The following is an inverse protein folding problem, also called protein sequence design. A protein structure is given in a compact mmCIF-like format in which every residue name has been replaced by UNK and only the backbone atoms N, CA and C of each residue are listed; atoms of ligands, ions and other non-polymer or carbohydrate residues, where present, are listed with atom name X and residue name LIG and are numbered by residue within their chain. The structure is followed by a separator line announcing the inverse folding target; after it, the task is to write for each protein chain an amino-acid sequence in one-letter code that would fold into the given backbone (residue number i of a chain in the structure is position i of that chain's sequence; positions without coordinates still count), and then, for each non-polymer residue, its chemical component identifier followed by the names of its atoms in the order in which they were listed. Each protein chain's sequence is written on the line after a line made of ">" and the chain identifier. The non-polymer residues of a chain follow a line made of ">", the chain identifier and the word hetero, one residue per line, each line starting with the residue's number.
data_IF_047974325945
#
_entry.id   IF_047974325945
#
_cell.length_a   1.000
_cell.length_b   1.000
_cell.length_c   1.000
_cell.angle_alpha   90.00
_cell.angle_beta   90.00
_cell.angle_gamma   90.00
#
_symmetry.space_group_name_H-M   'P 1'
#
loop_
_entity.id
_entity.type
_entity.pdbx_description
1 polymer ?
#
# COMPACT_ATOMS: atom_id res chain seq x y z
N UNK A 1 12.66 -2.06 -0.46
CA UNK A 1 11.38 -1.00 -0.01
C UNK A 1 10.59 -0.97 -0.88
N UNK A 2 9.52 -0.09 -0.58
CA UNK A 2 8.27 -0.13 -2.16
C UNK A 2 7.67 1.31 -1.39
N UNK A 3 7.45 2.71 -2.50
CA UNK A 3 6.33 3.32 -2.27
C UNK A 3 5.33 3.26 -3.40
N UNK A 4 4.36 3.46 -2.71
CA UNK A 4 3.20 3.54 -3.89
C UNK A 4 2.29 4.61 -3.80
N UNK A 5 1.80 5.23 -4.90
CA UNK A 5 1.15 6.57 -5.04
C UNK A 5 -0.49 6.06 -5.27
N UNK A 6 -1.48 6.74 -4.94
CA UNK A 6 -2.97 6.67 -5.41
C UNK A 6 -3.37 5.34 -5.23
N UNK A 7 -4.82 5.17 -5.30
CA UNK A 7 -5.20 4.33 -4.86
C UNK A 7 -5.13 2.65 -6.09
N UNK A 8 -4.63 3.20 -7.27
CA UNK A 8 -4.16 2.03 -8.26
C UNK A 8 -2.78 1.39 -7.94
N UNK A 9 -2.38 2.01 -6.89
CA UNK A 9 -0.43 1.63 -7.15
C UNK A 9 -0.07 1.47 -7.47
N UNK A 10 0.42 2.97 -8.23
CA UNK A 10 1.59 2.97 -8.98
C UNK A 10 2.50 3.13 -8.09
N UNK A 11 3.80 2.39 -8.56
CA UNK A 11 4.96 2.48 -7.69
C UNK A 11 5.65 3.77 -7.67
N UNK A 12 6.05 4.20 -6.50
CA UNK A 12 6.88 5.66 -7.37
C UNK A 12 8.34 5.61 -6.83
N UNK A 13 8.75 4.45 -6.29
CA UNK A 13 10.21 4.41 -5.53
C UNK A 13 10.05 2.97 -5.28
N UNK A 14 11.50 2.70 -5.48
CA UNK A 14 11.90 0.97 -5.17
C UNK A 14 13.50 1.23 -4.78
N UNK A 15 13.75 0.49 -3.91
CA UNK A 15 15.02 0.06 -3.18
C UNK A 15 15.64 -1.39 -3.13
N UNK A 16 16.15 -1.80 -3.55
CA UNK A 16 17.05 -3.37 -2.88
C UNK A 16 17.72 -3.14 -1.89
N UNK A 17 17.90 -3.69 -0.85
CA UNK A 17 18.63 -3.70 0.56
C UNK A 17 19.16 -5.03 0.90
N UNK A 18 20.51 -4.99 1.14
CA UNK A 18 21.19 -6.05 1.82
C UNK A 18 20.29 -6.89 2.74
N UNK A 19 19.78 -8.51 2.58
CA UNK A 19 19.33 -9.13 3.28
C UNK A 19 19.61 -8.78 4.87
N UNK A 20 20.76 -8.48 5.10
CA UNK A 20 21.23 -8.10 6.61
C UNK A 20 20.85 -6.95 7.72
N UNK A 21 20.38 -6.23 6.38
CA UNK A 21 20.16 -4.30 6.67
C UNK A 21 19.13 -4.60 7.54
N UNK A 22 19.32 -3.79 8.69
CA UNK A 22 17.58 -3.55 9.97
C UNK A 22 16.81 -2.35 8.71
N UNK A 23 14.95 -2.84 8.83
CA UNK A 23 14.69 -2.25 7.22
C UNK A 23 14.09 -0.57 8.29
N UNK A 24 14.86 -0.33 9.22
CA UNK A 24 14.57 1.62 9.31
C UNK A 24 16.21 2.11 8.85
N UNK A 25 17.21 1.33 8.68
CA UNK A 25 18.36 1.92 7.94
C UNK A 25 17.83 2.28 6.63
N UNK A 26 18.30 3.44 6.58
CA UNK A 26 18.03 4.12 5.42
C UNK A 26 16.58 4.63 4.82
N UNK A 27 15.29 4.45 5.96
CA UNK A 27 14.22 4.68 5.48
C UNK A 27 13.95 6.05 5.52
N UNK A 28 14.83 7.02 5.91
CA UNK A 28 14.28 8.60 6.00
C UNK A 28 14.92 8.65 4.73
N UNK A 29 15.95 8.78 4.22
CA UNK A 29 16.40 8.75 2.88
C UNK A 29 15.67 8.58 2.01
N UNK A 30 15.11 7.25 1.82
CA UNK A 30 13.74 7.00 1.19
C UNK A 30 12.47 7.46 1.15
N UNK A 31 12.54 7.81 2.20
CA UNK A 31 10.75 8.96 2.01
C UNK A 31 11.02 10.19 1.31
N UNK A 32 12.53 11.06 1.73
CA UNK A 32 12.72 11.85 1.21
C UNK A 32 12.77 12.01 0.12
N UNK A 33 12.81 10.70 -1.02
CA UNK A 33 13.14 10.94 -2.51
C UNK A 33 12.14 10.67 -2.72
N UNK A 34 10.71 9.77 -2.26
CA UNK A 34 9.52 9.40 -2.60
C UNK A 34 8.64 10.64 -2.82
N UNK A 35 8.87 11.69 -1.33
CA UNK A 35 8.77 13.16 -1.97
C UNK A 35 8.87 13.41 -2.65
N UNK A 36 10.05 13.95 -2.99
CA UNK A 36 10.40 14.63 -4.09
C UNK A 36 10.23 13.85 -5.49
N UNK A 37 9.77 12.78 -5.58
CA UNK A 37 9.42 12.37 -6.78
C UNK A 37 8.01 12.63 -7.27
N UNK A 38 7.26 12.67 -5.92
CA UNK A 38 5.87 13.25 -5.64
C UNK A 38 5.85 14.75 -6.52
N UNK A 39 6.67 15.66 -6.51
CA UNK A 39 6.93 17.04 -6.44
C UNK A 39 7.30 17.20 -7.76
N UNK A 40 8.15 16.44 -8.54
CA UNK A 40 8.47 16.07 -9.63
C UNK A 40 7.65 15.88 -10.63
N UNK A 41 6.72 14.65 -10.51
CA UNK A 41 5.73 14.68 -10.88
C UNK A 41 4.26 15.44 -10.70
N UNK A 42 4.14 16.75 -10.58
CA UNK A 42 3.55 17.30 -10.36
C UNK A 42 2.25 17.03 -9.10
N UNK A 43 2.59 16.20 -8.50
CA UNK A 43 1.59 15.70 -7.14
C UNK A 43 2.27 16.55 -5.88
N UNK A 44 2.80 17.70 -6.00
CA UNK A 44 3.26 18.75 -4.81
C UNK A 44 2.31 19.21 -3.65
N UNK A 45 1.14 18.49 -3.55
CA UNK A 45 0.26 19.13 -2.92
C UNK A 45 0.63 18.23 -0.87
N UNK A 46 0.06 18.75 -0.47
CA UNK A 46 -0.15 17.80 1.23
C UNK A 46 -0.57 16.18 1.11
N UNK A 47 0.55 15.27 0.70
CA UNK A 47 -0.01 13.91 0.88
C UNK A 47 -0.18 13.57 2.30
N UNK A 48 -0.99 11.87 2.28
CA UNK A 48 -1.10 11.10 3.27
C UNK A 48 0.04 10.03 3.39
N UNK A 49 1.18 9.78 4.11
CA UNK A 49 2.09 8.95 4.74
C UNK A 49 1.93 7.80 5.16
N UNK A 50 1.92 6.61 4.87
CA UNK A 50 1.42 5.61 5.55
C UNK A 50 1.96 4.29 5.78
N UNK A 51 2.59 4.34 6.49
CA UNK A 51 3.93 3.41 7.44
C UNK A 51 3.51 2.02 8.31
N UNK A 52 4.03 1.06 7.87
CA UNK A 52 3.95 0.38 8.91
C UNK A 52 4.69 0.17 10.03
N UNK A 53 4.46 -0.70 11.39
CA UNK A 53 5.51 -0.36 13.14
C UNK A 53 6.41 -0.45 12.69
N UNK A 54 7.11 -0.89 11.45
CA UNK A 54 8.89 -1.42 11.20
C UNK A 54 9.31 0.03 10.91
N UNK A 55 9.03 0.95 10.67
CA UNK A 55 9.32 2.79 10.15
C UNK A 55 8.97 3.48 10.76
N UNK A 56 8.84 3.05 12.26
CA UNK A 56 8.06 4.02 13.48
C UNK A 56 9.94 5.23 14.43
N UNK A 57 10.26 4.52 13.42
CA UNK A 57 11.92 5.20 14.04
C UNK A 57 11.97 7.00 13.84
N UNK A 58 12.02 7.74 15.19
CA UNK A 58 12.28 9.19 15.52
C UNK A 58 12.74 10.06 14.57
N UNK A 59 13.93 9.47 13.25
CA UNK A 59 14.13 10.23 12.05
C UNK A 59 13.08 10.39 10.65
N UNK A 60 12.27 9.27 10.93
CA UNK A 60 11.49 9.50 9.89
C UNK A 60 10.15 10.19 9.91
N UNK A 61 9.94 10.88 10.77
CA UNK A 61 8.97 11.57 11.08
C UNK A 61 9.43 13.62 10.88
N UNK A 62 11.14 13.59 10.58
CA UNK A 62 11.62 14.96 10.02
C UNK A 62 11.53 14.84 8.69
N UNK A 63 11.27 13.51 7.93
CA UNK A 63 11.19 13.42 6.69
C UNK A 63 10.31 13.73 6.71
N UNK A 64 8.82 13.70 7.60
CA UNK A 64 7.65 13.91 6.89
C UNK A 64 7.22 15.07 6.08
N UNK A 65 8.07 16.44 6.45
CA UNK A 65 7.96 17.65 6.36
C UNK A 65 6.85 17.88 7.07
N UNK A 66 5.60 18.62 5.90
CA UNK A 66 4.69 19.45 5.94
C UNK A 66 3.30 18.25 5.62
N UNK A 67 3.77 17.20 5.66
CA UNK A 67 3.15 16.11 4.98
C UNK A 67 1.91 15.59 6.02
N UNK A 68 1.01 14.80 5.96
CA UNK A 68 0.14 13.98 7.08
C UNK A 68 0.69 12.77 6.58
N UNK A 69 0.56 12.06 7.87
CA UNK A 69 1.12 10.70 7.84
C UNK A 69 0.44 9.79 9.24
N UNK A 70 0.06 8.95 8.90
CA UNK A 70 -0.33 7.04 9.85
C UNK A 70 1.03 6.69 10.14
N UNK A 71 1.40 6.18 10.89
CA UNK A 71 2.47 5.32 11.69
C UNK A 71 2.12 4.56 12.02
N UNK A 72 2.13 2.87 12.08
CA UNK A 72 1.30 2.00 13.06
C UNK A 72 2.76 1.70 13.93
N UNK A 73 2.25 2.10 15.05
CA UNK A 73 3.01 2.06 16.24
C UNK A 73 3.26 0.73 17.25
N UNK A 74 4.34 -0.09 17.61
CA UNK A 74 4.05 -1.22 18.05
C UNK A 74 3.91 -1.33 19.66
N UNK A 75 3.29 -1.19 20.32
CA UNK A 75 3.38 -1.12 21.89
C UNK A 75 3.88 -1.96 22.39
N UNK A 76 5.28 -2.50 22.30
CA UNK A 76 6.00 -3.39 22.56
C UNK A 76 5.85 -3.97 24.29
N UNK A 77 6.32 -2.50 24.88
CA UNK A 77 6.22 -2.73 26.51
C UNK A 77 4.85 -1.76 27.60
N UNK A 78 3.90 -2.22 26.77
CA UNK A 78 2.33 -1.43 27.10
C UNK A 78 1.83 -2.39 27.68
N UNK A 79 1.22 -2.48 29.15
CA UNK A 79 0.25 -3.57 29.41
C UNK A 79 -1.15 -3.21 28.68
N UNK A 80 -1.69 -4.33 28.06
CA UNK A 80 -2.82 -4.30 27.35
C UNK A 80 -3.99 -4.02 28.52
N UNK A 81 -4.12 -4.39 30.04
CA UNK A 81 -5.20 -4.20 30.68
C UNK A 81 -5.25 -2.53 30.97
N UNK A 82 -3.98 -1.89 30.50
CA UNK A 82 -3.53 -0.21 31.19
C UNK A 82 -4.57 0.62 30.11
N UNK A 83 -4.15 0.26 29.00
CA UNK A 83 -4.52 0.57 27.19
C UNK A 83 -5.91 0.15 27.73
N UNK A 84 -6.74 -0.58 27.95
CA UNK A 84 -7.96 -0.88 27.72
C UNK A 84 -8.79 -0.18 29.15
N UNK A 85 -8.13 0.27 30.15
CA UNK A 85 -8.46 1.11 30.84
C UNK A 85 -8.52 2.35 30.37
N UNK A 86 -7.42 2.55 29.78
CA UNK A 86 -7.21 4.43 29.42
C UNK A 86 -8.80 4.30 28.46
N UNK A 87 -9.11 3.41 27.40
CA UNK A 87 -9.64 3.34 26.07
C UNK A 87 -11.23 3.25 26.88
N UNK A 88 -11.57 2.52 27.90
CA UNK A 88 -12.77 2.96 28.61
C UNK A 88 -13.29 4.35 28.89
N UNK A 89 -12.06 5.02 29.55
CA UNK A 89 -12.02 6.52 29.99
C UNK A 89 -11.95 7.16 29.25
N UNK A 90 -11.65 7.05 27.93
CA UNK A 90 -11.06 8.34 26.94
C UNK A 90 -11.74 7.80 25.88
N UNK A 91 -12.04 6.45 25.34
CA UNK A 91 -12.28 6.14 24.01
C UNK A 91 -13.94 6.55 23.63
N UNK A 92 -14.64 6.56 22.17
CA UNK A 92 -15.39 6.23 21.93
C UNK A 92 -15.57 4.77 22.06
N UNK A 93 -16.71 4.29 22.38
CA UNK A 93 -17.52 3.09 22.20
C UNK A 93 -17.87 3.15 20.96
N UNK A 94 -17.77 1.74 19.95
CA UNK A 94 -18.17 1.73 18.73
C UNK A 94 -18.81 0.64 19.18
N UNK A 95 -19.98 0.57 18.48
CA UNK A 95 -21.38 -0.35 18.05
C UNK A 95 -20.78 -1.76 17.67
N UNK A 96 -21.01 -3.08 18.20
CA UNK A 96 -20.00 -4.43 17.33
C UNK A 96 -21.13 -5.14 18.26
N UNK A 97 -20.73 -6.52 17.60
CA UNK A 97 -21.74 -7.73 18.07
C UNK A 97 -21.46 -7.77 19.76
N UNK A 98 -22.68 -8.80 20.22
CA UNK A 98 -22.31 -9.52 21.27
C UNK A 98 -20.61 -10.17 21.73
N UNK A 99 -19.83 -9.52 22.76
CA UNK A 99 -19.39 -10.28 23.23
C UNK A 99 -17.91 -9.57 22.74
N UNK A 100 -18.10 -8.37 22.13
CA UNK A 100 -16.94 -7.81 21.66
C UNK A 100 -17.50 -6.58 22.06
N UNK A 101 -16.08 -5.68 22.58
CA UNK A 101 -16.28 -4.28 22.47
C UNK A 101 -15.16 -3.80 21.31
N UNK A 102 -15.63 -2.46 21.06
CA UNK A 102 -14.58 -1.90 20.41
C UNK A 102 -14.05 -0.21 20.82
N UNK A 103 -13.50 0.38 21.63
CA UNK A 103 -12.93 1.85 21.93
C UNK A 103 -11.78 2.02 20.66
N UNK A 104 -12.46 3.17 20.36
CA UNK A 104 -11.30 4.02 19.46
C UNK A 104 -11.13 5.58 20.12
N UNK A 105 -10.11 6.24 19.91
CA UNK A 105 -9.75 7.56 20.39
C UNK A 105 -8.16 8.13 20.30
N UNK A 106 -8.19 8.86 21.14
CA UNK A 106 -6.50 9.31 21.27
C UNK A 106 -5.68 9.42 22.49
N UNK A 107 -4.35 9.53 22.44
CA UNK A 107 -3.55 9.77 23.77
C UNK A 107 -2.35 10.54 23.17
N UNK A 108 -1.85 11.75 24.24
CA UNK A 108 -1.09 12.20 23.83
C UNK A 108 0.55 10.87 24.00
N UNK A 109 1.55 10.97 23.55
CA UNK A 109 2.87 10.77 23.75
C UNK A 109 3.78 10.96 22.98
N UNK A 110 4.96 11.01 23.92
CA UNK A 110 6.20 11.33 23.55
C UNK A 110 6.87 10.82 21.87
N UNK A 111 7.02 11.78 21.42
CA UNK A 111 7.85 11.14 19.93
C UNK A 111 8.66 10.11 19.94
N UNK A 112 8.68 9.02 18.94
CA UNK A 112 9.32 7.93 19.22
C UNK A 112 11.06 8.62 18.93
N UNK A 113 11.72 7.58 19.96
CA UNK A 113 13.10 8.48 20.17
C UNK A 113 13.77 8.88 21.62
N UNK A 114 12.46 8.77 22.57
CA UNK A 114 12.51 9.84 23.97
C UNK A 114 13.26 10.81 23.95
N UNK A 115 13.64 11.99 23.00
CA UNK A 115 13.59 13.26 23.29
C UNK A 115 12.11 13.91 23.97
N UNK A 116 12.72 14.38 25.23
CA UNK A 116 11.30 14.81 25.67
C UNK A 116 11.75 16.03 25.57
N UNK A 117 12.29 17.13 24.99
CA UNK A 117 12.18 18.04 24.16
C UNK A 117 11.50 18.43 22.82
N UNK A 118 11.18 17.52 22.52
CA UNK A 118 10.45 17.37 21.08
C UNK A 118 8.66 16.97 21.68
N UNK A 119 7.88 18.16 20.82
CA UNK A 119 6.62 18.21 21.16
C UNK A 119 6.10 16.48 21.13
N UNK A 120 5.17 16.36 22.09
CA UNK A 120 4.30 14.93 21.76
C UNK A 120 3.60 15.06 20.68
N UNK A 121 3.63 13.81 20.00
CA UNK A 121 2.57 13.31 19.04
C UNK A 121 1.66 12.41 19.00
N UNK A 122 0.47 13.26 18.65
CA UNK A 122 -1.06 11.98 18.74
C UNK A 122 -0.74 10.50 18.39
N UNK A 123 -1.05 9.88 19.58
CA UNK A 123 -1.90 8.46 19.05
C UNK A 123 -2.90 7.86 18.86
N UNK A 124 -3.57 7.94 17.89
CA UNK A 124 -4.87 7.07 17.91
C UNK A 124 -4.89 5.68 18.15
N UNK A 125 -5.88 5.26 19.06
CA UNK A 125 -5.51 3.96 19.20
C UNK A 125 -7.21 2.72 18.79
N UNK A 126 -7.07 2.09 18.89
CA UNK A 126 -8.21 0.93 18.72
C UNK A 126 -7.98 -0.23 19.90
N UNK A 127 -8.52 -0.12 20.93
CA UNK A 127 -8.95 -1.71 21.45
C UNK A 127 -10.17 -2.61 21.61
N UNK A 128 -9.85 -3.67 21.36
CA UNK A 128 -10.72 -4.66 21.24
C UNK A 128 -10.95 -5.71 22.39
N UNK A 129 -11.83 -5.49 22.93
CA UNK A 129 -11.78 -6.64 24.07
C UNK A 129 -13.12 -7.60 23.87
N UNK A 130 -12.59 -8.91 23.53
CA UNK A 130 -13.93 -10.26 23.66
C UNK A 130 -14.21 -10.92 24.43
N UNK A 131 -14.92 -11.29 25.18
CA UNK A 131 -15.65 -11.97 26.09
C UNK A 131 -16.00 -13.36 25.01
N UNK A 132 -16.41 -13.34 24.17
CA UNK A 132 -16.84 -14.25 23.53
C UNK A 132 -15.95 -14.53 22.05
N UNK A 133 -15.45 -15.96 22.13
CA UNK A 133 -14.85 -16.55 20.89
C UNK A 133 -15.85 -16.58 19.60
N UNK A 134 -15.13 -16.77 18.56
CA UNK A 134 -15.57 -16.96 17.13
C UNK A 134 -16.44 -18.04 16.99
N UNK A 135 -16.59 -19.45 18.38
CA UNK A 135 -17.50 -20.70 18.15
C UNK A 135 -18.77 -19.59 19.17
N UNK A 136 -18.80 -18.60 19.66
CA UNK A 136 -19.43 -18.00 20.75
C UNK A 136 -19.70 -18.72 22.12
N UNK A 137 -18.15 -19.16 22.69
CA UNK A 137 -18.33 -19.71 23.67
C UNK A 137 -17.62 -18.08 24.48
N UNK A 138 -17.62 -18.19 25.30
CA UNK A 138 -17.36 -17.00 26.80
C UNK A 138 -16.18 -17.47 27.40
N UNK A 139 -15.00 -16.54 27.12
CA UNK A 139 -14.20 -16.75 27.32
C UNK A 139 -13.22 -16.49 28.88
N UNK A 140 -12.54 -17.15 29.70
CA UNK A 140 -12.67 -17.24 30.97
C UNK A 140 -11.73 -15.60 31.33
N UNK A 141 -10.71 -15.26 30.45
CA UNK A 141 -10.12 -14.32 30.14
C UNK A 141 -10.71 -13.61 29.06
N UNK A 142 -10.33 -12.32 28.60
CA UNK A 142 -11.09 -11.67 27.88
C UNK A 142 -9.95 -11.45 27.07
N UNK A 143 -10.00 -11.67 25.45
CA UNK A 143 -8.51 -11.59 24.57
C UNK A 143 -8.86 -9.73 24.35
N UNK A 144 -7.62 -9.45 24.98
CA UNK A 144 -7.64 -8.24 24.17
C UNK A 144 -6.62 -7.96 23.25
N UNK A 145 -7.04 -6.94 21.75
CA UNK A 145 -5.95 -6.61 20.78
C UNK A 145 -6.19 -5.15 21.25
N UNK A 146 -4.71 -4.36 20.97
CA UNK A 146 -4.51 -3.17 21.19
C UNK A 146 -3.77 -2.65 19.78
N UNK A 147 -4.44 -1.74 19.13
CA UNK A 147 -3.62 -1.19 18.02
C UNK A 147 -3.56 0.27 17.89
N UNK A 148 -2.05 1.01 17.77
CA UNK A 148 -2.24 2.11 17.65
C UNK A 148 -1.29 2.83 16.86
N UNK A 149 -1.49 3.98 16.63
CA UNK A 149 -0.74 4.67 15.61
C UNK A 149 -0.54 6.25 15.60
N UNK A 150 1.00 6.44 14.92
CA UNK A 150 0.73 7.95 15.48
C UNK A 150 0.56 8.56 14.49
N UNK A 151 -0.09 9.61 14.46
CA UNK A 151 -0.61 10.80 12.95
C UNK A 151 -0.50 12.19 13.85
N UNK A 152 -0.05 13.14 12.40
CA UNK A 152 -0.51 14.36 12.82
C UNK A 152 -2.10 15.14 12.22
N UNK A 153 -2.83 14.09 12.23
CA UNK A 153 -4.46 14.52 11.40
C UNK A 153 -5.36 15.05 12.52
N UNK A 154 -5.45 15.79 12.37
CA UNK A 154 -7.03 16.58 12.97
C UNK A 154 -8.41 16.04 12.72
N UNK A 155 -8.70 14.78 12.89
CA UNK A 155 -9.76 13.99 12.61
C UNK A 155 -9.93 12.90 13.19
N UNK A 156 -11.27 12.52 13.44
CA UNK A 156 -11.76 11.75 14.71
C UNK A 156 -11.08 10.34 14.29
N UNK A 157 -10.61 9.54 15.37
CA UNK A 157 -9.34 8.08 15.40
C UNK A 157 -10.56 7.19 14.64
N UNK A 158 -11.19 6.90 14.40
CA UNK A 158 -12.07 6.33 13.61
C UNK A 158 -11.71 6.68 11.96
N UNK A 159 -11.66 7.78 11.94
CA UNK A 159 -11.15 7.99 10.63
C UNK A 159 -9.73 7.63 10.33
N UNK A 160 -8.56 8.35 11.07
CA UNK A 160 -7.79 7.85 11.01
C UNK A 160 -7.45 5.84 11.19
N UNK A 161 -8.08 5.53 11.47
CA UNK A 161 -8.29 3.64 11.47
C UNK A 161 -8.84 3.59 9.93
N UNK A 162 -10.38 3.96 9.46
CA UNK A 162 -10.25 3.31 8.28
C UNK A 162 -9.31 4.24 6.93
N UNK A 163 -8.87 5.15 7.05
CA UNK A 163 -7.31 5.80 6.55
C UNK A 163 -6.20 4.95 6.36
N UNK A 164 -5.77 4.22 7.33
CA UNK A 164 -4.83 3.62 7.53
C UNK A 164 -5.28 2.28 7.18
N UNK A 165 -6.31 1.60 7.33
CA UNK A 165 -6.88 0.16 6.68
C UNK A 165 -7.41 0.33 5.23
N UNK A 166 -7.21 1.72 4.85
CA UNK A 166 -7.62 2.11 3.65
C UNK A 166 -6.35 1.60 3.00
N UNK A 167 -4.69 1.14 3.52
CA UNK A 167 -3.60 0.95 2.94
C UNK A 167 -4.02 -0.81 2.48
N UNK A 168 -4.76 -1.03 3.34
CA UNK A 168 -4.93 -3.05 2.64
C UNK A 168 -4.60 -3.42 1.25
N UNK A 169 -5.16 -2.14 0.14
CA UNK A 169 -4.24 -2.70 -1.20
C UNK A 169 -2.61 -3.21 -1.14
N UNK A 170 -1.68 -2.19 -0.37
CA UNK A 170 -0.74 -2.17 -0.28
C UNK A 170 -0.39 -3.87 -0.25
N UNK A 171 -0.26 -4.67 0.43
CA UNK A 171 -0.33 -6.27 0.30
C UNK A 171 -0.23 -6.94 -0.61
N UNK A 172 -1.67 -6.02 -1.66
CA UNK A 172 -1.81 -6.62 -2.95
C UNK A 172 -0.41 -6.36 -4.06
N UNK A 173 -0.15 -5.29 -3.62
CA UNK A 173 0.98 -4.60 -4.62
C UNK A 173 2.12 -5.69 -4.33
N UNK A 174 2.33 -5.55 -3.10
CA UNK A 174 3.83 -6.72 -2.96
C UNK A 174 3.48 -7.74 -3.70
N UNK A 175 2.40 -8.68 -3.29
CA UNK A 175 2.22 -9.70 -3.74
C UNK A 175 2.16 -10.21 -4.98
N UNK A 176 1.52 -8.72 -6.15
CA UNK A 176 1.78 -8.75 -7.72
C UNK A 176 3.04 -8.48 -7.92
N UNK A 177 4.10 -7.76 -7.28
CA UNK A 177 5.20 -8.02 -7.20
C UNK A 177 6.06 -9.22 -7.37
N UNK A 178 5.75 -10.13 -6.40
CA UNK A 178 6.68 -11.68 -5.95
C UNK A 178 5.92 -12.11 -6.98
N UNK A 179 4.64 -12.64 -7.12
CA UNK A 179 3.82 -13.85 -7.64
C UNK A 179 3.63 -13.51 -9.11
N UNK A 180 2.97 -12.12 -9.50
CA UNK A 180 2.77 -12.10 -11.16
C UNK A 180 4.31 -11.20 -11.80
N UNK A 181 5.47 -11.25 -11.27
CA UNK A 181 6.16 -10.73 -11.72
C UNK A 181 7.53 -11.52 -11.53
N UNK A 182 7.47 -12.20 -10.47
CA UNK A 182 8.63 -13.36 -10.02
C UNK A 182 9.88 -12.22 -9.44
N UNK A 183 9.74 -11.18 -9.21
CA UNK A 183 10.68 -10.69 -8.52
C UNK A 183 11.23 -10.95 -6.73
N UNK A 184 10.48 -12.01 -6.48
CA UNK A 184 11.02 -12.92 -4.74
C UNK A 184 12.32 -13.60 -5.42
N UNK A 185 12.26 -14.32 -6.93
CA UNK A 185 13.80 -14.65 -7.14
C UNK A 185 13.96 -13.73 -8.17
N UNK A 186 15.32 -13.02 -7.49
CA UNK A 186 16.20 -12.05 -8.06
C UNK A 186 17.09 -13.07 -8.90
N UNK A 187 17.72 -12.86 -10.36
CA UNK A 187 18.69 -13.79 -10.96
C UNK A 187 19.85 -13.70 -11.22
N UNK A 188 20.17 -12.88 -9.75
CA UNK A 188 21.92 -12.39 -9.90
C UNK A 188 22.48 -12.59 -8.73
N UNK A 189 23.27 -13.09 -8.53
CA UNK A 189 24.15 -12.62 -6.84
C UNK A 189 24.56 -11.52 -6.53
N UNK A 190 24.80 -10.68 -8.03
CA UNK A 190 25.08 -9.20 -7.51
C UNK A 190 24.17 -8.30 -7.30
N UNK A 191 24.60 -7.61 -6.04
CA UNK A 191 23.51 -6.24 -6.13
C UNK A 191 23.16 -5.56 -6.48
N UNK A 192 24.46 -4.94 -7.48
CA UNK A 192 23.87 -4.34 -8.65
C UNK A 192 23.25 -4.41 -9.85
N UNK A 193 23.45 -6.04 -9.92
CA UNK A 193 22.52 -6.14 -11.39
C UNK A 193 20.96 -6.32 -10.71
N UNK A 194 20.53 -6.93 -9.47
CA UNK A 194 19.48 -7.21 -9.12
C UNK A 194 19.01 -6.01 -8.98
N UNK A 195 19.85 -4.56 -8.55
CA UNK A 195 19.52 -3.08 -8.45
C UNK A 195 18.32 -2.59 -9.93
N UNK A 196 19.23 -3.23 -11.24
CA UNK A 196 18.51 -2.78 -12.17
C UNK A 196 17.32 -3.65 -12.43
N UNK A 197 17.69 -4.54 -12.52
CA UNK A 197 16.45 -5.70 -12.68
C UNK A 197 15.09 -4.96 -12.04
N UNK A 198 15.32 -4.39 -10.46
CA UNK A 198 14.10 -3.95 -9.86
C UNK A 198 13.69 -2.93 -10.91
N UNK A 199 14.83 -2.07 -10.72
CA UNK A 199 13.94 -0.63 -11.66
C UNK A 199 13.42 -1.59 -12.63
N UNK A 200 13.97 -1.92 -13.37
CA UNK A 200 13.45 -2.21 -15.04
C UNK A 200 11.71 -3.35 -14.69
N UNK A 201 11.55 -3.44 -13.49
CA UNK A 201 10.44 -4.07 -13.16
C UNK A 201 9.62 -3.12 -12.45
N UNK A 202 9.83 -1.70 -12.10
CA UNK A 202 9.25 -1.00 -11.20
C UNK A 202 8.34 -0.18 -12.76
N UNK A 203 9.14 0.31 -13.55
CA UNK A 203 8.52 0.73 -15.16
C UNK A 203 7.74 -0.40 -15.25
N UNK A 204 8.08 -1.57 -15.56
CA UNK A 204 7.35 -2.92 -16.30
C UNK A 204 5.76 -2.71 -15.41
N UNK A 205 6.27 -2.51 -14.41
CA UNK A 205 4.78 -2.63 -13.02
C UNK A 205 4.09 -1.68 -13.25
N UNK A 206 4.26 -0.83 -13.70
CA UNK A 206 3.72 0.70 -13.82
C UNK A 206 2.86 1.07 -15.05
N UNK A 207 3.81 0.71 -16.25
CA UNK A 207 2.82 -0.16 -17.40
C UNK A 207 2.07 -0.63 -17.58
N UNK A 208 2.35 -1.93 -16.73
CA UNK A 208 1.30 -2.78 -16.71
C UNK A 208 0.07 -2.48 -15.64
N UNK A 209 -0.04 -1.77 -14.59
CA UNK A 209 -0.73 -0.83 -14.36
C UNK A 209 -1.89 -0.08 -14.78
N UNK A 210 -0.81 0.88 -15.57
CA UNK A 210 -1.81 2.03 -16.71
C UNK A 210 -2.01 1.17 -17.47
N UNK A 211 -1.60 0.06 -18.10
CA UNK A 211 -2.58 -0.58 -19.31
C UNK A 211 -4.30 -1.34 -18.85
N UNK A 212 -3.91 -1.85 -17.51
CA UNK A 212 -5.14 -2.14 -16.28
C UNK A 212 -5.96 -1.07 -16.42
N UNK A 213 -5.73 -0.15 -16.00
CA UNK A 213 -6.56 1.02 -16.07
C UNK A 213 -7.49 1.77 -16.96
N UNK A 214 -6.28 1.77 -18.33
CA UNK A 214 -7.01 1.76 -20.01
C UNK A 214 -7.86 0.96 -20.04
N UNK A 215 -7.93 -0.10 -19.94
CA UNK A 215 -8.75 -1.54 -19.78
C UNK A 215 -10.04 -1.46 -18.95
N UNK A 216 -10.18 -0.55 -18.31
CA UNK A 216 -11.23 -0.69 -17.01
C UNK A 216 -11.98 0.37 -17.81
N UNK A 217 -11.42 1.49 -18.09
CA UNK A 217 -12.13 2.71 -18.83
C UNK A 217 -12.88 2.71 -19.93
N UNK A 218 -12.52 1.05 -20.44
CA UNK A 218 -13.34 0.57 -21.96
C UNK A 218 -14.08 -0.33 -21.75
N UNK A 219 -14.57 -0.89 -20.53
CA UNK A 219 -15.31 -1.95 -20.14
C UNK A 219 -16.35 -2.05 -20.97
N UNK A 220 -16.93 -1.32 -21.80
CA UNK A 220 -18.22 -0.99 -22.34
C UNK A 220 -17.85 -2.04 -23.59
N UNK A 221 -16.33 -2.56 -24.46
CA UNK A 221 -16.26 -2.86 -25.45
C UNK A 221 -15.54 -4.06 -24.48
N UNK A 222 -14.96 -4.37 -23.53
CA UNK A 222 -15.10 -5.82 -23.08
C UNK A 222 -15.35 -6.67 -23.10
N UNK A 223 -14.90 -8.04 -23.08
CA UNK A 223 -15.88 -9.69 -23.49
C UNK A 223 -16.42 -9.88 -22.63
N UNK A 224 -16.13 -9.32 -21.55
CA UNK A 224 -16.44 -9.79 -20.35
C UNK A 224 -16.72 -8.33 -19.44
N UNK A 225 -18.01 -8.93 -18.43
CA UNK A 225 -18.36 -7.44 -17.81
C UNK A 225 -17.20 -7.18 -16.52
N UNK A 226 -16.60 -5.61 -16.39
CA UNK A 226 -15.99 -5.20 -14.97
C UNK A 226 -16.43 -4.76 -14.51
N UNK A 227 -16.34 -4.86 -12.89
CA UNK A 227 -16.94 -4.29 -11.96
C UNK A 227 -15.83 -4.05 -10.88
N UNK A 228 -14.36 -3.92 -10.88
CA UNK A 228 -13.54 -3.54 -10.53
C UNK A 228 -12.84 -2.77 -10.06
N UNK A 229 -12.01 -1.96 -9.39
CA UNK A 229 -11.62 -0.64 -9.44
C UNK A 229 -10.06 -0.90 -10.59
N UNK A 230 -9.50 -1.72 -10.28
CA UNK A 230 -8.04 -2.05 -10.52
C UNK A 230 -7.87 -4.03 -10.59
N UNK A 231 -7.35 -4.05 -12.11
CA UNK A 231 -6.93 -5.19 -12.36
C UNK A 231 -5.69 -5.95 -11.91
N UNK A 232 -5.57 -6.85 -11.59
CA UNK A 232 -4.60 -7.35 -11.09
C UNK A 232 -3.17 -7.71 -11.92
N UNK A 233 -1.88 -7.32 -12.20
CA UNK A 233 -0.71 -7.83 -12.85
C UNK A 233 -1.01 -8.66 -13.75
N UNK A 234 -1.38 -9.71 -13.34
CA UNK A 234 -1.41 -11.68 -13.98
C UNK A 234 -2.52 -11.21 -14.73
N UNK A 235 -3.45 -10.38 -14.67
CA UNK A 235 -4.85 -10.53 -15.23
C UNK A 235 -4.91 -9.37 -16.77
N UNK A 236 -4.01 -8.41 -16.26
CA UNK A 236 -3.49 -7.81 -17.16
C UNK A 236 -2.35 -8.46 -18.42
N UNK A 237 -1.59 -9.14 -17.86
CA UNK A 237 -0.57 -9.96 -18.71
C UNK A 237 -1.54 -11.17 -19.51
N UNK A 238 -2.04 -12.11 -18.76
CA UNK A 238 -2.70 -12.99 -19.37
C UNK A 238 -3.79 -12.26 -20.73
N UNK A 239 -4.85 -11.35 -20.63
CA UNK A 239 -5.34 -10.80 -21.07
C UNK A 239 -5.25 -9.98 -22.60
N UNK A 240 -4.14 -9.31 -21.85
CA UNK A 240 -3.89 -8.06 -22.81
C UNK A 240 -2.29 -8.36 -23.77
N UNK A 241 -1.58 -9.05 -22.54
CA UNK A 241 0.05 -9.25 -22.93
C UNK A 241 0.46 -10.35 -23.90
N UNK A 242 -0.25 -11.54 -23.61
CA UNK A 242 -0.07 -13.19 -23.83
C UNK A 242 -1.13 -12.80 -24.87
N UNK A 243 -1.13 -12.24 -25.58
CA UNK A 243 -2.15 -12.09 -27.03
C UNK A 243 -1.14 -12.86 -28.23
N UNK A 244 -1.63 -13.73 -28.51
CA UNK A 244 -0.94 -14.45 -29.97
C UNK A 244 -1.43 -13.47 -31.17
N UNK A 245 -0.12 -12.56 -31.66
CA UNK A 245 0.42 -11.87 -32.65
C UNK A 245 1.18 -12.10 -33.77
N UNK A 246 0.90 -12.26 -34.92
CA UNK A 246 1.93 -12.45 -36.08
C UNK A 246 2.26 -10.88 -36.79
N UNK A 247 3.40 -10.71 -36.73
CA UNK A 247 4.38 -8.95 -37.06
C UNK A 247 4.12 -9.71 -38.19
N UNK A 248 3.58 -8.84 -39.25
CA UNK A 248 3.51 -8.67 -40.46
C UNK A 248 4.56 -7.24 -40.70
N UNK A 249 5.25 -7.48 -41.83
CA UNK A 249 5.90 -6.35 -42.76
C UNK A 249 6.17 -6.36 -43.99
N UNK A 250 5.27 -5.00 -44.16
CA UNK A 250 4.57 -4.88 -45.79
C UNK A 250 5.25 -3.50 -46.43
N UNK A 251 5.56 -3.10 -47.38
CA UNK A 251 5.90 -1.87 -47.93
C UNK A 251 6.30 -1.00 -46.87
N UNK A 252 6.92 -1.43 -45.98
CA UNK A 252 7.71 -0.39 -45.04
C UNK A 252 6.68 0.29 -43.74
N UNK A 253 5.44 -0.84 -43.60
CA UNK A 253 4.80 -0.73 -42.70
C UNK A 253 4.74 -2.25 -41.62
N UNK A 254 4.49 -1.84 -40.52
CA UNK A 254 4.90 -3.02 -39.19
C UNK A 254 3.24 -2.90 -39.41
N UNK A 255 2.50 -4.32 -39.45
CA UNK A 255 1.21 -4.50 -38.76
C UNK A 255 1.39 -5.84 -37.88
N UNK A 256 0.19 -5.53 -36.44
CA UNK A 256 0.18 -6.86 -35.95
C UNK A 256 -0.87 -7.24 -36.69
N UNK A 257 -0.71 -8.41 -36.43
CA UNK A 257 -1.90 -9.39 -37.19
C UNK A 257 -2.87 -10.57 -35.87
N UNK A 258 -4.03 -9.91 -35.54
CA UNK A 258 -4.18 -10.81 -34.05
C UNK A 258 -4.99 -12.02 -34.73
N UNK A 259 -5.04 -12.97 -34.17
CA UNK A 259 -5.78 -14.30 -34.34
C UNK A 259 -7.44 -13.69 -34.09
N UNK A 260 -8.42 -14.21 -35.35
CA UNK A 260 -9.72 -14.27 -35.43
C UNK A 260 -10.49 -14.63 -33.84
N UNK A 261 -9.59 -15.27 -33.46
CA UNK A 261 -10.24 -15.46 -31.91
C UNK A 261 -9.73 -14.52 -30.82
N UNK A 262 -9.23 -13.31 -30.99
CA UNK A 262 -8.63 -12.73 -29.87
C UNK A 262 -9.95 -12.01 -29.54
N UNK A 263 -10.32 -12.40 -28.31
CA UNK A 263 -11.50 -11.58 -27.49
C UNK A 263 -11.26 -10.50 -26.79
N UNK A 264 -9.88 -10.00 -27.03
CA UNK A 264 -9.60 -8.42 -26.14
C UNK A 264 -9.29 -7.29 -27.42
N UNK A 265 -9.60 -8.09 -28.73
CA UNK A 265 -8.95 -7.12 -29.88
C UNK A 265 -9.16 -5.65 -30.27
N UNK A 266 -11.10 -5.40 -29.94
CA UNK A 266 -11.49 -4.34 -29.79
C UNK A 266 -10.52 -3.01 -28.61
N UNK A 267 -10.81 -4.01 -27.97
CA UNK A 267 -10.24 -2.77 -26.60
C UNK A 267 -8.41 -2.30 -26.80
N UNK A 268 -8.05 -3.89 -27.32
CA UNK A 268 -6.67 -3.52 -27.69
C UNK A 268 -6.36 -1.86 -28.54
N UNK A 269 -6.81 -2.67 -29.78
CA UNK A 269 -7.32 -1.40 -30.74
C UNK A 269 -7.77 -0.11 -30.51
N UNK A 270 -8.50 0.17 -29.56
CA UNK A 270 -9.13 1.51 -28.93
C UNK A 270 -7.88 2.04 -28.41
N UNK A 271 -7.40 0.96 -27.39
CA UNK A 271 -6.05 1.77 -26.56
C UNK A 271 -5.16 2.26 -27.83
N UNK A 272 -4.71 1.17 -28.56
CA UNK A 272 -3.74 1.81 -29.22
C UNK A 272 -4.04 2.94 -30.17
N UNK A 273 -5.28 3.15 -30.49
CA UNK A 273 -5.63 4.79 -31.31
C UNK A 273 -6.06 5.54 -30.62
N UNK A 274 -5.73 5.68 -28.80
CA UNK A 274 -5.58 6.53 -28.20
C UNK A 274 -3.97 6.86 -27.45
N UNK A 275 -3.17 6.50 -28.30
CA UNK A 275 -1.86 6.70 -28.44
C UNK A 275 -1.08 6.95 -29.54
N UNK A 276 -1.65 6.70 -30.54
CA UNK A 276 -1.38 7.55 -31.55
C UNK A 276 -1.51 8.48 -32.02
#
# INVERSE_FOLDING_TARGET
>A
MFAYVGTQGHMLECELRPGKQHCQSGTTAFIARSVETLQTLGLGGKCLLRLDSGNAAADNFDAFGDHYFIVKRNPRRECPEQMLALARRVGDKQDSREGKNVYTGFFDHFHPGSDQNRPCVPVAFEVIERTIDIDGQKLLVPKLEVNTWWTNLSCRAKTVLDLYHGHGPSEQYHSELKSDLDVERLPSGRLCANKIILLCTMVAFNLLRGLGQEVIKRAGLAPQKINIPRWRIKTVLKNIVYCAVQLVRHAGRIELHFGKRCRWFEVIQDIAHSFA
#
